data_IF_423218331537
#
_entry.id   IF_423218331537
#
_cell.length_a   1.000
_cell.length_b   1.000
_cell.length_c   1.000
_cell.angle_alpha   90.00
_cell.angle_beta   90.00
_cell.angle_gamma   90.00
#
_symmetry.space_group_name_H-M   'P 1'
#
loop_
_entity.id
_entity.type
_entity.pdbx_description
1 polymer ?
#
# COMPACT_ATOMS: atom_id res chain seq x y z
N UNK A 1 -16.93 10.90 -14.82
CA UNK A 1 -18.47 10.83 -15.14
C UNK A 1 -18.63 8.91 -15.51
N UNK A 2 -18.47 8.39 -16.27
CA UNK A 2 -18.84 7.10 -16.87
C UNK A 2 -17.51 6.26 -15.81
N UNK A 3 -16.29 6.16 -15.47
CA UNK A 3 -15.88 5.70 -14.46
C UNK A 3 -16.22 5.36 -13.17
N UNK A 4 -16.76 6.83 -12.88
CA UNK A 4 -17.43 6.51 -11.63
C UNK A 4 -18.51 5.84 -11.26
N UNK A 5 -19.68 5.85 -12.46
CA UNK A 5 -20.70 5.06 -12.72
C UNK A 5 -20.57 3.74 -12.57
N UNK A 6 -19.77 3.12 -13.28
CA UNK A 6 -18.78 1.67 -13.24
C UNK A 6 -18.94 1.43 -12.11
N UNK A 7 -17.80 2.17 -11.45
CA UNK A 7 -17.01 2.00 -10.57
C UNK A 7 -18.27 1.67 -8.85
N UNK A 8 -19.29 2.72 -8.77
CA UNK A 8 -20.73 2.69 -7.90
C UNK A 8 -21.16 1.36 -8.34
N UNK A 9 -21.81 1.71 -9.59
CA UNK A 9 -22.42 0.01 -9.79
C UNK A 9 -21.64 -1.18 -9.41
N UNK A 10 -20.80 -1.59 -9.83
CA UNK A 10 -19.85 -2.84 -9.18
C UNK A 10 -20.02 -2.80 -7.70
N UNK A 11 -19.53 -1.47 -6.83
CA UNK A 11 -19.36 -1.53 -5.60
C UNK A 11 -20.59 -2.19 -4.91
N UNK A 12 -21.82 -1.74 -5.37
CA UNK A 12 -23.12 -1.82 -4.89
C UNK A 12 -23.57 -3.28 -5.25
N UNK A 13 -22.57 -3.90 -6.33
CA UNK A 13 -22.83 -5.52 -5.74
C UNK A 13 -22.55 -6.34 -4.78
N UNK A 14 -21.67 -5.76 -4.12
CA UNK A 14 -21.14 -6.30 -3.11
C UNK A 14 -22.22 -5.42 -2.05
N UNK A 15 -21.35 -4.13 -1.80
CA UNK A 15 -22.12 -3.11 -0.63
C UNK A 15 -23.48 -2.44 -1.13
N UNK A 16 -24.62 -2.52 -1.31
CA UNK A 16 -26.05 -1.83 -1.69
C UNK A 16 -25.52 -0.49 -0.97
N UNK A 17 -24.68 -0.27 0.18
CA UNK A 17 -24.87 1.25 0.78
C UNK A 17 -23.69 1.78 0.65
N UNK A 18 -22.71 1.50 -0.60
CA UNK A 18 -21.50 2.31 -1.01
C UNK A 18 -22.05 3.31 -1.50
N UNK A 19 -21.22 4.30 -1.16
CA UNK A 19 -21.11 5.54 -1.35
C UNK A 19 -20.08 5.88 -2.48
N UNK A 20 -19.57 6.57 -3.38
CA UNK A 20 -18.38 7.26 -4.13
C UNK A 20 -17.87 7.86 -2.94
N UNK A 21 -16.67 8.29 -3.27
CA UNK A 21 -15.69 8.67 -2.01
C UNK A 21 -15.56 8.96 -0.63
N UNK A 22 -16.00 7.85 -0.07
CA UNK A 22 -15.94 7.18 1.17
C UNK A 22 -13.90 7.06 1.41
N UNK A 23 -13.81 6.45 0.10
CA UNK A 23 -12.33 6.00 0.33
C UNK A 23 -11.56 6.08 -0.45
N UNK A 24 -11.39 7.66 -0.85
CA UNK A 24 -10.79 8.43 -1.94
C UNK A 24 -9.60 9.50 -1.58
N UNK A 25 -9.13 9.05 0.00
CA UNK A 25 -7.85 9.82 0.39
C UNK A 25 -6.84 8.97 -0.10
N UNK A 26 -5.37 9.48 -0.65
CA UNK A 26 -4.45 9.16 -0.66
C UNK A 26 -3.29 8.23 0.72
N UNK A 27 -3.64 7.38 1.13
CA UNK A 27 -2.69 6.43 1.95
C UNK A 27 -1.05 7.02 1.53
N UNK A 28 0.00 7.25 2.62
CA UNK A 28 0.78 7.33 2.25
C UNK A 28 1.43 8.41 1.35
N UNK A 29 1.91 8.74 0.18
CA UNK A 29 2.23 9.43 -1.05
C UNK A 29 0.87 9.98 -1.43
N UNK A 30 0.63 11.31 -2.10
CA UNK A 30 -0.05 12.06 -2.72
C UNK A 30 -0.32 11.70 -4.10
N UNK A 31 0.24 11.11 -4.41
CA UNK A 31 0.84 10.69 -6.16
C UNK A 31 -0.28 10.27 -7.01
N UNK A 32 -1.45 9.56 -6.51
CA UNK A 32 -2.69 9.16 -7.05
C UNK A 32 -4.03 10.27 -6.86
N UNK A 33 -4.48 10.38 -7.59
CA UNK A 33 -6.13 10.84 -7.51
C UNK A 33 -7.43 10.15 -6.65
N UNK A 34 -8.21 10.99 -6.04
CA UNK A 34 -9.27 10.50 -5.50
C UNK A 34 -9.65 9.13 -6.28
N UNK A 35 -9.99 9.68 -7.49
CA UNK A 35 -10.61 8.30 -8.17
C UNK A 35 -9.76 7.05 -7.95
N UNK A 36 -8.93 7.75 -8.53
CA UNK A 36 -7.53 5.93 -8.48
C UNK A 36 -7.47 5.35 -6.80
N UNK A 37 -7.54 6.10 -6.04
CA UNK A 37 -7.18 5.60 -4.33
C UNK A 37 -8.71 4.88 -4.62
N UNK A 38 -9.99 5.35 -4.92
CA UNK A 38 -11.37 4.88 -4.75
C UNK A 38 -11.15 3.13 -5.50
N UNK A 39 -10.79 3.63 -6.65
CA UNK A 39 -10.55 1.96 -7.50
C UNK A 39 -9.45 1.09 -6.87
N UNK A 40 -8.65 1.61 -5.99
CA UNK A 40 -7.15 1.00 -5.48
C UNK A 40 -8.14 0.45 -4.10
N UNK A 41 -9.09 0.87 -3.70
CA UNK A 41 -9.69 0.36 -2.40
C UNK A 41 -10.15 -0.70 -2.78
N UNK A 42 -11.54 -0.68 -3.52
CA UNK A 42 -11.85 -1.47 -4.43
C UNK A 42 -11.43 -2.67 -4.38
N UNK A 43 -10.02 -2.36 -4.89
CA UNK A 43 -9.77 -3.89 -5.41
C UNK A 43 -8.72 -4.33 -4.57
N UNK A 44 -8.49 -3.44 -3.57
CA UNK A 44 -7.92 -4.00 -1.96
C UNK A 44 -9.01 -4.92 -1.45
N UNK A 45 -10.06 -4.70 -1.27
CA UNK A 45 -11.31 -5.67 -0.75
C UNK A 45 -11.79 -6.45 -1.76
N UNK A 46 -11.96 -6.32 -2.57
CA UNK A 46 -12.40 -7.50 -3.82
C UNK A 46 -11.27 -8.92 -4.19
N UNK A 47 -10.21 -8.33 -3.62
CA UNK A 47 -8.74 -9.13 -4.40
C UNK A 47 -7.98 -9.33 -3.19
N UNK A 48 -8.91 -9.49 -1.65
CA UNK A 48 -8.46 -9.48 -0.43
C UNK A 48 -7.96 -11.28 -0.54
N UNK A 49 -6.55 -11.00 -0.19
CA UNK A 49 -5.79 -12.69 0.32
C UNK A 49 -5.51 -13.38 -0.84
N UNK A 50 -5.54 -12.31 -2.32
CA UNK A 50 -5.07 -12.82 -3.33
C UNK A 50 -3.25 -12.27 -4.20
N UNK A 51 -2.90 -11.84 -2.85
CA UNK A 51 -1.64 -11.48 -3.17
C UNK A 51 -1.30 -10.07 -3.80
N UNK A 52 -2.13 -9.22 -4.54
CA UNK A 52 -2.12 -8.06 -5.40
C UNK A 52 -1.68 -6.72 -4.40
N UNK A 53 -2.04 -6.88 -3.53
CA UNK A 53 -1.87 -5.11 -2.59
C UNK A 53 -0.35 -5.05 -2.58
N UNK A 54 0.36 -5.96 -2.80
CA UNK A 54 2.44 -5.70 -2.56
C UNK A 54 2.37 -5.16 -4.20
N UNK A 55 1.87 -5.62 -5.20
CA UNK A 55 2.08 -5.36 -6.70
C UNK A 55 1.65 -3.66 -6.54
N UNK A 56 0.29 -3.51 -6.48
CA UNK A 56 -0.73 -2.35 -6.63
C UNK A 56 0.74 -1.24 -5.37
N UNK A 57 0.91 -1.13 -4.37
CA UNK A 57 1.44 -0.12 -3.45
C UNK A 57 3.03 -0.08 -4.09
N UNK A 58 3.30 -1.11 -5.13
CA UNK A 58 4.62 -1.07 -5.83
C UNK A 58 4.73 0.32 -6.92
N UNK A 59 3.70 -0.17 -7.41
CA UNK A 59 3.20 0.53 -8.98
C UNK A 59 2.62 1.59 -8.91
N UNK A 60 1.88 2.30 -7.75
CA UNK A 60 1.48 3.33 -7.19
C UNK A 60 2.23 4.09 -6.50
N UNK A 61 3.68 3.78 -5.99
CA UNK A 61 4.10 4.20 -5.11
C UNK A 61 3.56 4.33 -3.54
N UNK A 62 2.89 3.89 -3.50
CA UNK A 62 2.42 3.92 -1.78
C UNK A 62 3.08 3.75 -0.49
N UNK A 63 2.95 4.48 0.80
CA UNK A 63 3.55 4.03 1.91
C UNK A 63 2.49 2.59 2.29
N UNK A 64 3.02 2.23 3.57
CA UNK A 64 2.37 1.17 4.27
C UNK A 64 2.23 1.66 5.73
N UNK A 65 0.68 1.84 6.48
CA UNK A 65 0.63 2.41 7.24
C UNK A 65 -0.17 0.92 8.36
N UNK A 66 0.61 0.91 9.51
CA UNK A 66 0.51 -0.07 10.56
C UNK A 66 -0.40 0.49 12.32
N UNK A 67 0.39 1.69 12.21
CA UNK A 67 -0.20 2.60 13.04
C UNK A 67 -1.76 3.39 12.66
N UNK A 68 -2.57 2.57 13.24
CA UNK A 68 -3.69 3.23 12.90
C UNK A 68 -4.57 2.98 13.97
N UNK A 69 -5.75 3.23 14.29
CA UNK A 69 -7.09 3.37 15.36
C UNK A 69 -7.55 2.00 15.29
N UNK A 70 -7.17 0.75 16.61
CA UNK A 70 -8.06 -0.67 16.18
C UNK A 70 -7.00 -1.70 15.40
N UNK A 71 -5.49 -1.18 15.04
CA UNK A 71 -4.90 -2.20 14.53
C UNK A 71 -4.52 -2.95 15.40
N UNK A 72 -3.99 -4.59 14.56
CA UNK A 72 -3.84 -5.85 15.09
C UNK A 72 -1.91 -5.90 15.72
N UNK A 73 -1.36 -5.09 14.75
CA UNK A 73 0.29 -4.96 14.75
C UNK A 73 0.33 -4.62 16.16
N UNK A 74 1.37 -5.62 16.32
CA UNK A 74 2.32 -5.50 17.71
C UNK A 74 3.26 -4.03 17.67
N UNK A 75 2.86 -3.63 19.12
CA UNK A 75 3.71 -2.83 19.72
C UNK A 75 5.09 -2.68 19.05
N UNK A 76 5.96 -1.83 18.85
CA UNK A 76 7.45 -2.15 18.05
C UNK A 76 7.18 -2.19 16.60
N UNK A 77 5.91 -2.86 16.30
CA UNK A 77 6.07 -3.12 14.71
C UNK A 77 5.12 -1.87 14.05
N UNK A 78 3.99 -1.03 14.63
CA UNK A 78 3.26 0.09 14.54
C UNK A 78 4.14 0.90 13.27
N UNK A 79 4.52 0.87 12.51
CA UNK A 79 5.57 2.04 11.99
C UNK A 79 4.76 2.48 10.67
N UNK A 80 4.93 3.58 10.36
CA UNK A 80 4.56 4.03 8.67
C UNK A 80 5.40 4.71 8.07
N UNK A 81 4.98 4.48 6.77
CA UNK A 81 5.86 4.98 5.27
C UNK A 81 5.24 5.44 4.74
N UNK A 82 5.73 6.59 4.13
CA UNK A 82 5.10 7.60 3.17
C UNK A 82 5.02 7.27 1.83
N UNK A 83 6.31 6.28 1.10
CA UNK A 83 6.40 5.93 0.01
C UNK A 83 6.34 3.87 -0.02
N UNK A 84 6.93 3.62 -0.87
CA UNK A 84 6.94 1.89 -1.13
C UNK A 84 8.48 2.27 -0.81
N UNK A 85 8.28 1.11 0.98
CA UNK A 85 9.98 0.83 1.51
C UNK A 85 10.66 -0.31 0.49
N UNK A 86 11.92 0.32 0.69
CA UNK A 86 12.91 -0.38 0.34
C UNK A 86 12.65 -2.01 0.04
N UNK A 87 12.74 -2.45 1.59
CA UNK A 87 12.54 -3.40 1.49
C UNK A 87 11.65 -4.41 0.73
N UNK A 88 10.59 -3.68 0.34
CA UNK A 88 9.90 -4.62 -0.99
C UNK A 88 10.25 -4.86 -2.27
N UNK A 89 11.54 -4.24 -2.36
CA UNK A 89 12.51 -5.23 -3.71
C UNK A 89 13.50 -5.93 -3.22
N UNK A 90 13.36 -7.16 -3.95
CA UNK A 90 14.29 -7.96 -3.87
C UNK A 90 15.48 -7.94 -3.61
N UNK A 91 16.33 -8.05 -2.58
CA UNK A 91 18.21 -7.84 -2.53
C UNK A 91 18.69 -8.64 -2.91
N UNK A 92 19.92 -8.37 -3.98
CA UNK A 92 20.84 -9.30 -4.42
C UNK A 92 21.52 -10.40 -3.72
N UNK A 93 21.85 -11.79 -3.96
CA UNK A 93 21.96 -12.61 -2.84
C UNK A 93 23.37 -11.93 -2.38
N UNK A 94 23.95 -11.96 -1.54
CA UNK A 94 25.33 -11.58 -1.37
C UNK A 94 26.58 -12.40 -1.73
N UNK A 95 26.08 -13.48 -2.21
CA UNK A 95 27.34 -14.29 -3.14
C UNK A 95 27.33 -13.88 -4.19
N UNK A 96 26.31 -13.42 -4.94
CA UNK A 96 26.78 -12.46 -6.20
C UNK A 96 27.13 -11.22 -5.84
N UNK A 97 27.06 -10.28 -4.81
CA UNK A 97 27.86 -9.31 -4.50
C UNK A 97 29.10 -9.31 -4.24
N UNK A 98 29.30 -10.32 -3.97
CA UNK A 98 30.95 -10.97 -3.50
C UNK A 98 32.19 -11.16 -5.23
N UNK A 99 31.26 -11.56 -5.71
CA UNK A 99 31.73 -12.06 -6.90
C UNK A 99 32.04 -11.37 -8.08
N UNK A 100 31.19 -10.42 -8.08
CA UNK A 100 30.53 -9.22 -9.40
C UNK A 100 30.81 -7.94 -8.40
N UNK A 101 32.03 -7.67 -8.88
CA UNK A 101 32.16 -6.27 -8.84
C UNK A 101 31.68 -5.36 -9.71
N UNK A 102 30.69 -5.53 -10.61
CA UNK A 102 30.29 -4.88 -12.02
C UNK A 102 28.54 -4.76 -11.24
N UNK A 103 28.74 -5.22 -10.43
CA UNK A 103 27.29 -5.09 -10.07
C UNK A 103 26.78 -4.27 -8.74
N UNK A 104 25.69 -3.32 -8.86
CA UNK A 104 25.28 -2.21 -8.21
C UNK A 104 24.03 -3.16 -7.10
N UNK A 105 23.89 -3.08 -5.71
CA UNK A 105 22.90 -4.03 -5.10
C UNK A 105 22.04 -2.77 -4.98
N UNK A 106 20.87 -3.18 -4.88
CA UNK A 106 19.54 -2.62 -4.56
C UNK A 106 20.17 -1.99 -2.96
N UNK A 107 18.98 -0.72 -2.84
CA UNK A 107 19.03 -0.23 -1.71
C UNK A 107 18.87 -1.17 -0.11
N UNK A 108 19.24 -1.17 0.45
CA UNK A 108 19.35 -2.13 2.13
C UNK A 108 17.83 -2.12 2.41
N UNK A 109 17.68 -3.04 2.66
CA UNK A 109 16.10 -3.32 2.83
C UNK A 109 15.57 -3.37 4.17
N UNK A 110 15.96 -2.30 4.57
CA UNK A 110 15.68 -2.16 6.07
C UNK A 110 14.07 -1.54 6.47
N UNK A 111 13.63 -2.85 7.53
CA UNK A 111 12.23 -2.72 7.94
C UNK A 111 12.53 -1.20 8.78
N UNK A 112 11.44 -0.78 8.85
CA UNK A 112 11.17 0.23 9.98
C UNK A 112 11.04 0.05 11.55
N UNK A 113 11.96 0.56 12.38
CA UNK A 113 11.47 -0.08 13.73
C UNK A 113 10.98 1.19 14.26
N UNK A 114 10.35 0.82 15.64
CA UNK A 114 9.42 1.54 16.37
C UNK A 114 8.50 2.17 15.91
N UNK A 115 7.34 2.48 16.73
CA UNK A 115 5.56 2.92 16.45
C UNK A 115 5.76 4.39 15.84
N UNK A 116 5.10 4.55 14.69
CA UNK A 116 4.81 5.68 14.04
C UNK A 116 3.84 6.31 15.17
N UNK A 117 3.27 7.62 14.96
CA UNK A 117 2.17 8.26 15.56
C UNK A 117 0.94 7.64 14.26
N UNK A 118 -0.33 7.28 15.94
CA UNK A 118 -1.70 6.74 15.15
C UNK A 118 -2.15 7.63 14.00
N UNK A 119 -2.52 7.29 12.90
CA UNK A 119 -3.38 7.72 11.92
C UNK A 119 -4.76 7.22 11.90
N UNK A 120 -5.80 8.17 11.97
CA UNK A 120 -6.63 8.45 11.89
C UNK A 120 -7.95 7.86 10.72
N UNK A 121 -7.12 8.28 9.41
CA UNK A 121 -7.43 8.13 8.29
C UNK A 121 -7.51 6.17 7.78
N UNK A 122 -8.64 6.00 7.74
CA UNK A 122 -9.53 4.86 6.98
C UNK A 122 -10.28 5.33 6.61
#
# INVERSE_FOLDING_TARGET
ARGIKLLTDFAKTRDPHYVYGTHNEAYGNKSTSKFQNEVWWQRRVELWGEGFATFDIKRLNKGIIRSYHGTNHLEGARWNTTSVPNWMTWAFVGTEANYNGGMTTNPDPVQPSGDSPEVTAW
#
